data_IF_165712387897
#
_entry.id   IF_165712387897
#
_cell.length_a   1.000
_cell.length_b   1.000
_cell.length_c   1.000
_cell.angle_alpha   90.00
_cell.angle_beta   90.00
_cell.angle_gamma   90.00
#
_symmetry.space_group_name_H-M   'P 1'
#
loop_
_entity.id
_entity.type
_entity.pdbx_description
1 polymer ?
#
# COMPACT_ATOMS: atom_id res chain seq x y z
N UNK A 1 -30.64 62.30 -17.86
CA UNK A 1 -31.52 61.42 -19.05
C UNK A 1 -32.30 60.05 -18.44
N UNK A 2 -33.02 60.33 -18.62
CA UNK A 2 -33.83 58.63 -17.93
C UNK A 2 -34.25 57.58 -19.26
N UNK A 3 -33.85 58.03 -20.28
CA UNK A 3 -34.04 57.12 -21.41
C UNK A 3 -32.94 56.47 -22.11
N UNK A 4 -33.25 56.24 -22.97
CA UNK A 4 -32.50 55.48 -23.83
C UNK A 4 -31.14 56.43 -24.64
N UNK A 5 -30.01 55.82 -24.90
CA UNK A 5 -29.09 56.53 -25.66
C UNK A 5 -28.78 55.52 -27.02
N UNK A 6 -28.90 55.91 -28.05
CA UNK A 6 -28.72 54.72 -29.58
C UNK A 6 -27.48 55.52 -30.15
N UNK A 7 -26.75 54.57 -29.67
CA UNK A 7 -25.13 55.40 -30.70
C UNK A 7 -25.44 53.87 -31.61
N UNK A 8 -25.00 54.68 -32.98
CA UNK A 8 -24.78 53.39 -34.21
C UNK A 8 -23.63 53.51 -34.93
N UNK A 9 -22.56 54.19 -34.15
CA UNK A 9 -20.99 53.75 -34.27
C UNK A 9 -20.38 53.70 -33.07
N UNK A 10 -19.34 54.04 -33.10
CA UNK A 10 -17.77 54.11 -31.54
C UNK A 10 -18.53 54.68 -30.92
N UNK A 11 -18.11 54.23 -29.90
CA UNK A 11 -18.16 54.93 -27.92
C UNK A 11 -16.99 55.35 -27.67
N UNK A 12 -16.12 56.02 -27.32
CA UNK A 12 -14.93 55.89 -26.23
C UNK A 12 -15.11 57.03 -25.22
N UNK A 13 -14.98 55.86 -24.11
CA UNK A 13 -15.12 56.57 -22.32
C UNK A 13 -13.87 55.95 -22.18
N UNK A 14 -13.34 57.10 -20.88
CA UNK A 14 -12.32 57.08 -19.78
C UNK A 14 -12.67 55.76 -18.84
N UNK A 15 -14.14 55.91 -18.39
CA UNK A 15 -14.22 55.32 -17.19
C UNK A 15 -15.91 54.96 -18.08
N UNK A 16 -16.33 54.00 -17.49
CA UNK A 16 -17.59 53.46 -17.39
C UNK A 16 -18.23 52.67 -15.96
N UNK A 17 -18.93 53.34 -15.30
CA UNK A 17 -19.93 53.16 -13.88
C UNK A 17 -21.18 53.02 -14.24
N UNK A 18 -21.18 51.74 -13.76
CA UNK A 18 -22.70 51.07 -13.89
C UNK A 18 -23.26 49.81 -13.03
N UNK A 19 -24.58 49.58 -12.92
CA UNK A 19 -24.97 48.44 -12.13
C UNK A 19 -24.65 46.99 -12.89
N UNK A 20 -25.03 47.59 -14.29
CA UNK A 20 -25.28 46.18 -15.38
C UNK A 20 -24.72 46.55 -16.52
N UNK A 21 -23.62 45.69 -17.32
CA UNK A 21 -23.04 45.54 -18.48
C UNK A 21 -23.80 44.40 -19.09
N UNK A 22 -24.34 44.82 -20.53
CA UNK A 22 -25.04 43.15 -21.37
C UNK A 22 -24.26 43.46 -22.96
N UNK A 23 -22.86 42.56 -23.27
CA UNK A 23 -22.59 42.38 -24.04
C UNK A 23 -22.95 41.26 -24.72
N UNK A 24 -23.36 41.51 -26.17
CA UNK A 24 -24.24 40.47 -26.46
C UNK A 24 -23.20 39.65 -27.47
N UNK A 25 -22.31 40.71 -27.81
CA UNK A 25 -20.81 40.38 -29.01
C UNK A 25 -19.85 40.16 -28.11
N UNK A 26 -18.36 39.85 -28.77
CA UNK A 26 -17.20 39.65 -28.39
C UNK A 26 -16.71 40.61 -26.89
N UNK A 27 -16.17 40.61 -25.63
CA UNK A 27 -15.53 41.33 -25.38
C UNK A 27 -14.14 41.54 -25.45
N UNK A 28 -13.28 42.49 -25.25
CA UNK A 28 -11.55 42.04 -24.80
C UNK A 28 -11.18 43.43 -23.90
N UNK A 29 -10.59 42.21 -22.73
CA UNK A 29 -10.12 42.80 -21.78
C UNK A 29 -8.44 43.23 -21.86
N UNK A 30 -7.80 44.54 -21.59
CA UNK A 30 -6.38 43.96 -21.89
C UNK A 30 -6.27 44.29 -20.17
N UNK A 31 -4.72 43.49 -19.89
CA UNK A 31 -4.30 44.08 -18.61
C UNK A 31 -5.35 42.69 -17.64
N UNK A 32 -5.54 43.36 -16.34
CA UNK A 32 -5.93 42.72 -15.29
C UNK A 32 -7.44 42.85 -15.59
N UNK A 33 -8.71 41.39 -15.01
CA UNK A 33 -9.64 41.65 -15.04
C UNK A 33 -9.80 41.28 -13.55
N UNK A 34 -10.84 41.29 -12.81
CA UNK A 34 -11.27 41.00 -11.36
C UNK A 34 -12.78 41.04 -11.26
N UNK A 35 -13.18 39.92 -10.94
CA UNK A 35 -14.27 39.72 -10.27
C UNK A 35 -15.03 39.60 -9.16
N UNK A 36 -15.77 40.34 -8.28
CA UNK A 36 -16.00 40.18 -6.62
C UNK A 36 -16.07 38.26 -6.60
N UNK A 37 -17.03 37.97 -7.40
CA UNK A 37 -17.59 37.01 -6.84
C UNK A 37 -17.08 35.59 -7.69
N UNK A 38 -18.26 34.55 -8.20
CA UNK A 38 -17.59 33.84 -9.47
C UNK A 38 -17.63 34.32 -10.63
N UNK A 39 -16.45 33.68 -11.62
CA UNK A 39 -16.90 33.88 -13.20
C UNK A 39 -17.60 32.54 -13.64
N UNK A 40 -18.79 32.38 -14.56
CA UNK A 40 -20.07 31.40 -15.09
C UNK A 40 -19.54 31.48 -16.44
N UNK A 41 -18.58 30.53 -16.93
CA UNK A 41 -18.43 30.45 -18.53
C UNK A 41 -19.05 28.76 -18.61
N UNK A 42 -20.27 29.38 -19.65
CA UNK A 42 -20.66 28.21 -20.30
C UNK A 42 -20.65 27.44 -21.69
N UNK A 43 -19.49 27.82 -22.11
CA UNK A 43 -18.20 27.31 -22.98
C UNK A 43 -17.03 26.61 -21.92
N UNK A 44 -16.01 26.84 -23.18
CA UNK A 44 -15.00 26.33 -22.86
C UNK A 44 -13.59 27.49 -21.92
N UNK A 45 -12.92 27.66 -21.01
CA UNK A 45 -11.94 28.41 -21.02
C UNK A 45 -10.79 27.94 -21.31
N UNK A 46 -10.09 28.58 -22.13
CA UNK A 46 -8.67 28.57 -22.42
C UNK A 46 -8.02 29.76 -21.64
N UNK A 47 -6.63 28.95 -21.20
CA UNK A 47 -5.83 29.69 -21.16
C UNK A 47 -4.40 29.72 -21.58
N UNK A 48 -3.75 30.39 -22.33
CA UNK A 48 -2.22 30.78 -23.01
C UNK A 48 -0.94 31.03 -22.65
N UNK A 49 -1.35 30.78 -21.13
CA UNK A 49 -0.46 30.55 -19.75
C UNK A 49 -0.85 29.82 -18.83
N UNK A 50 -0.25 29.96 -17.39
CA UNK A 50 -0.62 29.64 -16.15
C UNK A 50 -1.75 29.97 -15.78
N UNK A 51 -2.10 28.71 -15.02
CA UNK A 51 -3.35 29.02 -13.96
C UNK A 51 -2.77 29.31 -12.35
N UNK A 52 -3.27 30.45 -11.84
CA UNK A 52 -2.45 30.65 -10.28
C UNK A 52 -3.67 30.86 -9.67
N UNK A 53 -3.33 30.74 -7.91
CA UNK A 53 -4.04 30.74 -7.04
C UNK A 53 -3.08 30.97 -5.47
N UNK A 54 -3.88 32.31 -5.11
CA UNK A 54 -2.87 32.58 -4.00
C UNK A 54 -1.45 33.14 -3.96
N UNK A 55 -0.95 33.49 -5.71
CA UNK A 55 0.31 33.68 -6.13
C UNK A 55 1.20 32.64 -6.15
N UNK A 56 0.70 31.26 -6.20
CA UNK A 56 1.64 30.06 -6.50
C UNK A 56 0.42 29.59 -7.55
N UNK A 57 1.91 29.11 -8.87
CA UNK A 57 1.20 28.62 -9.70
C UNK A 57 0.47 27.29 -9.28
N UNK A 58 -0.69 26.50 -10.24
CA UNK A 58 -1.14 25.73 -9.98
C UNK A 58 -0.01 24.64 -10.65
N UNK A 59 0.94 24.33 -10.26
CA UNK A 59 1.53 22.97 -10.65
C UNK A 59 1.26 21.62 -10.53
N UNK A 60 0.01 21.59 -10.01
CA UNK A 60 -0.87 19.61 -9.50
C UNK A 60 -1.83 20.04 -10.10
N UNK A 61 -2.56 19.29 -11.05
CA UNK A 61 -3.36 19.67 -11.65
C UNK A 61 -4.80 20.34 -11.79
N UNK A 62 -5.39 20.82 -12.54
CA UNK A 62 -6.71 21.16 -12.96
C UNK A 62 -7.71 20.29 -11.74
N UNK A 63 -7.84 20.56 -10.56
CA UNK A 63 -9.05 20.05 -10.51
C UNK A 63 -10.05 19.65 -10.56
N UNK A 64 -10.26 18.43 -11.48
CA UNK A 64 -11.34 18.02 -12.70
C UNK A 64 -12.21 17.47 -11.38
N UNK A 65 -12.88 18.17 -10.79
CA UNK A 65 -13.61 18.07 -9.91
C UNK A 65 -15.31 17.33 -10.60
N UNK A 66 -15.05 16.18 -10.89
CA UNK A 66 -15.91 15.37 -11.31
C UNK A 66 -17.08 15.02 -9.81
N UNK A 67 -17.50 16.47 -9.56
CA UNK A 67 -18.89 16.20 -8.59
C UNK A 67 -19.40 14.92 -8.61
N UNK A 68 -20.44 14.31 -7.65
CA UNK A 68 -20.92 12.92 -7.06
C UNK A 68 -22.16 12.69 -7.65
N UNK A 69 -22.37 13.53 -8.82
CA UNK A 69 -23.19 13.16 -9.83
C UNK A 69 -22.98 13.65 -11.56
N UNK A 70 -22.57 12.83 -11.97
CA UNK A 70 -22.87 12.84 -13.52
C UNK A 70 -23.81 11.74 -14.07
N UNK A 71 -25.05 12.89 -14.47
CA UNK A 71 -26.05 12.43 -15.02
C UNK A 71 -26.07 12.18 -16.30
N UNK A 72 -24.89 12.28 -16.99
CA UNK A 72 -24.58 12.02 -18.46
C UNK A 72 -23.51 11.18 -18.65
N UNK A 73 -24.29 9.77 -18.65
CA UNK A 73 -23.99 8.35 -19.19
C UNK A 73 -23.14 9.23 -20.60
N UNK A 74 -21.89 9.40 -20.32
CA UNK A 74 -20.78 9.86 -21.33
C UNK A 74 -19.77 8.45 -21.67
N UNK A 75 -20.15 8.01 -22.78
CA UNK A 75 -19.09 7.05 -23.19
C UNK A 75 -17.84 7.73 -23.05
N UNK A 76 -16.60 6.90 -21.93
CA UNK A 76 -15.63 7.34 -21.38
C UNK A 76 -14.45 7.03 -22.68
N UNK A 77 -14.35 8.06 -23.76
CA UNK A 77 -13.78 8.08 -24.24
C UNK A 77 -12.22 8.71 -24.28
N UNK A 78 -12.32 9.53 -23.21
CA UNK A 78 -11.63 10.75 -22.73
C UNK A 78 -10.93 10.52 -20.88
N UNK A 79 -9.70 10.32 -20.89
CA UNK A 79 -9.35 10.02 -19.83
C UNK A 79 -9.09 11.06 -18.80
N UNK A 80 -9.76 11.09 -17.52
CA UNK A 80 -9.35 11.99 -16.70
C UNK A 80 -8.38 12.46 -16.00
N UNK A 81 -7.39 13.35 -16.43
CA UNK A 81 -5.59 13.40 -16.41
C UNK A 81 -5.25 12.35 -17.29
N UNK A 82 -5.14 12.65 -18.63
CA UNK A 82 -4.51 12.07 -19.19
C UNK A 82 -3.38 12.85 -19.70
N UNK A 83 -1.77 12.47 -19.62
CA UNK A 83 -0.71 12.93 -19.61
C UNK A 83 -0.20 13.59 -18.60
N UNK A 84 -0.89 12.75 -17.51
CA UNK A 84 0.13 13.29 -16.04
C UNK A 84 1.46 12.02 -16.23
N UNK A 85 2.67 12.06 -15.36
CA UNK A 85 4.01 11.50 -15.26
C UNK A 85 3.60 10.95 -14.20
N UNK A 86 3.07 11.41 -12.97
CA UNK A 86 3.03 10.87 -11.58
C UNK A 86 1.40 11.32 -11.05
N UNK A 87 1.04 10.51 -10.42
CA UNK A 87 -0.60 10.63 -9.55
C UNK A 87 0.38 11.17 -7.78
N UNK A 88 0.47 11.61 -7.06
CA UNK A 88 1.18 11.28 -5.89
C UNK A 88 -0.56 11.44 -5.24
N UNK A 89 -0.47 10.95 -4.32
CA UNK A 89 -2.17 10.82 -3.10
C UNK A 89 -1.04 11.25 -1.65
N UNK A 90 -1.39 12.64 -1.52
CA UNK A 90 -1.40 13.03 0.08
C UNK A 90 -2.01 12.72 1.16
N UNK A 91 -1.61 11.92 2.06
CA UNK A 91 -3.01 11.46 3.20
C UNK A 91 -3.02 9.96 3.77
N UNK A 92 -3.92 9.25 3.90
CA UNK A 92 -4.12 8.29 4.42
C UNK A 92 -3.71 7.25 2.92
N UNK A 93 -3.81 7.43 2.01
CA UNK A 93 -4.13 6.89 0.73
C UNK A 93 -4.72 6.64 -0.30
N UNK A 94 -5.06 5.44 -0.97
CA UNK A 94 -5.53 5.44 -2.28
C UNK A 94 -6.76 4.58 -1.90
N UNK A 95 -8.22 4.78 -1.92
CA UNK A 95 -9.28 3.98 -2.32
C UNK A 95 -10.00 3.68 -3.34
N UNK A 96 -9.54 2.33 -3.91
CA UNK A 96 -10.28 2.60 -4.76
C UNK A 96 -11.57 1.13 -4.99
N UNK A 97 -13.01 1.73 -5.79
CA UNK A 97 -13.99 0.62 -5.82
C UNK A 97 -15.01 0.03 -6.78
N UNK A 98 -15.06 -0.49 -7.47
CA UNK A 98 -15.90 -0.46 -8.74
C UNK A 98 -16.90 -1.86 -8.07
N UNK A 99 -18.25 -1.01 -7.90
CA UNK A 99 -19.16 -1.70 -7.96
C UNK A 99 -19.57 -2.25 -9.01
N UNK A 100 -19.71 -3.62 -9.18
CA UNK A 100 -20.02 -4.73 -9.87
C UNK A 100 -19.55 -4.36 -11.38
N UNK A 101 -18.22 -3.70 -10.99
CA UNK A 101 -17.50 -4.05 -12.64
C UNK A 101 -15.83 -4.16 -11.76
N UNK A 102 -15.02 -4.52 -13.39
CA UNK A 102 -14.04 -4.53 -13.08
C UNK A 102 -12.74 -3.59 -12.89
N UNK A 103 -12.32 -3.53 -11.73
CA UNK A 103 -11.07 -2.51 -11.58
C UNK A 103 -9.51 -2.73 -12.12
N UNK A 104 -9.04 -2.08 -13.22
CA UNK A 104 -7.94 -2.23 -13.81
C UNK A 104 -6.89 -1.38 -13.10
N UNK A 105 -6.07 -1.73 -12.16
CA UNK A 105 -4.55 -1.34 -11.38
C UNK A 105 -3.97 -1.94 -12.07
N UNK A 106 -2.87 -1.37 -12.83
CA UNK A 106 -1.82 -2.03 -13.08
C UNK A 106 -0.29 -1.06 -12.63
N UNK A 107 0.11 -2.18 -11.87
CA UNK A 107 1.15 -1.77 -10.65
C UNK A 107 2.61 -2.81 -11.60
N UNK A 108 3.28 -2.68 -12.53
CA UNK A 108 4.28 -3.48 -13.22
C UNK A 108 5.63 -3.24 -12.04
N UNK A 109 5.21 -1.64 -11.56
CA UNK A 109 6.87 -1.82 -10.79
C UNK A 109 6.28 -1.07 -9.53
N UNK A 110 5.43 -1.88 -8.51
CA UNK A 110 5.09 -1.37 -7.30
C UNK A 110 6.15 -1.04 -6.25
N UNK A 111 6.94 -0.06 -6.28
CA UNK A 111 7.59 0.10 -5.12
C UNK A 111 7.03 -0.07 -3.36
N UNK A 112 7.06 -0.73 -2.51
CA UNK A 112 6.38 -0.33 -1.10
C UNK A 112 7.42 -0.09 -0.52
N UNK A 113 7.28 1.12 0.37
CA UNK A 113 8.40 1.61 1.47
C UNK A 113 8.95 0.85 2.67
N UNK A 114 7.95 -0.66 2.89
CA UNK A 114 8.51 -1.31 4.14
C UNK A 114 8.24 -2.61 2.90
N UNK A 115 9.52 -3.29 2.80
CA UNK A 115 9.63 -4.76 2.19
C UNK A 115 8.29 -5.48 2.77
N UNK A 116 7.68 -6.77 2.31
CA UNK A 116 7.98 -7.64 3.13
C UNK A 116 8.75 -8.53 3.13
N UNK A 117 9.80 -8.16 4.15
CA UNK A 117 10.92 -8.65 4.70
C UNK A 117 10.69 -10.25 4.85
N UNK A 118 11.18 -11.01 4.29
CA UNK A 118 10.82 -12.51 4.41
C UNK A 118 12.24 -12.41 5.59
N UNK A 119 12.34 -12.74 6.64
CA UNK A 119 13.68 -13.13 7.63
C UNK A 119 14.28 -14.16 7.48
N UNK A 120 15.69 -14.24 6.84
CA UNK A 120 16.54 -15.46 6.62
C UNK A 120 16.13 -16.89 8.09
N UNK A 121 16.09 -17.79 7.59
CA UNK A 121 16.66 -18.71 8.87
C UNK A 121 17.64 -18.54 9.66
N UNK A 122 17.33 -18.63 10.76
CA UNK A 122 18.61 -18.07 11.69
C UNK A 122 19.48 -19.58 12.41
N UNK A 123 21.00 -19.10 12.29
CA UNK A 123 21.52 -20.35 12.17
C UNK A 123 21.75 -20.52 13.97
N UNK A 124 22.14 -21.76 14.05
CA UNK A 124 22.23 -22.17 16.00
C UNK A 124 23.90 -22.95 15.49
N UNK A 125 24.39 -23.08 16.32
CA UNK A 125 25.63 -23.89 16.90
C UNK A 125 25.62 -24.37 18.42
N UNK A 126 24.91 -23.46 18.82
CA UNK A 126 25.05 -23.93 20.73
C UNK A 126 23.87 -24.19 21.52
N UNK A 127 23.22 -24.29 22.24
CA UNK A 127 22.34 -24.48 23.12
C UNK A 127 21.54 -22.61 22.75
N UNK A 128 20.30 -23.03 22.75
CA UNK A 128 19.04 -21.72 22.74
C UNK A 128 18.00 -22.22 22.91
N UNK A 129 17.44 -21.19 23.44
CA UNK A 129 15.60 -21.02 23.84
C UNK A 129 15.15 -20.47 22.03
N UNK A 130 14.15 -21.50 21.59
CA UNK A 130 13.69 -20.74 20.41
C UNK A 130 12.34 -20.14 20.16
N UNK A 131 12.08 -19.05 19.53
CA UNK A 131 10.90 -18.51 18.84
C UNK A 131 9.89 -18.82 18.09
N UNK A 132 8.31 -18.96 18.49
CA UNK A 132 7.28 -19.33 17.97
C UNK A 132 7.12 -18.41 16.16
N UNK A 133 6.94 -19.17 15.34
CA UNK A 133 6.28 -19.18 14.05
C UNK A 133 7.96 -18.92 13.38
N UNK A 134 9.64 -19.47 13.57
CA UNK A 134 10.54 -19.43 13.36
C UNK A 134 11.27 -20.53 12.86
N UNK A 135 11.75 -20.38 11.94
CA UNK A 135 12.89 -21.17 11.19
C UNK A 135 14.09 -21.23 11.34
N UNK A 136 15.28 -22.39 11.94
CA UNK A 136 16.43 -22.21 11.97
C UNK A 136 17.31 -23.12 11.58
N UNK A 137 18.53 -22.95 10.84
CA UNK A 137 19.79 -23.71 10.40
C UNK A 137 20.47 -24.39 11.55
N UNK A 138 20.35 -25.63 11.88
CA UNK A 138 20.74 -26.12 13.00
C UNK A 138 22.44 -27.06 12.74
N UNK A 139 23.61 -26.31 13.11
CA UNK A 139 24.59 -26.89 13.01
C UNK A 139 25.33 -27.73 13.98
N UNK A 140 25.43 -29.52 13.79
CA UNK A 140 26.01 -30.05 15.05
C UNK A 140 27.28 -30.56 14.41
N UNK A 141 27.92 -30.04 13.77
CA UNK A 141 29.24 -30.53 13.37
C UNK A 141 30.50 -30.64 14.55
N UNK A 142 30.36 -29.66 15.49
CA UNK A 142 31.82 -29.47 16.39
C UNK A 142 31.32 -30.77 17.50
N UNK A 143 29.32 -30.23 17.89
CA UNK A 143 29.15 -31.42 19.19
C UNK A 143 27.18 -31.18 18.89
N UNK A 144 26.80 -32.37 19.49
CA UNK A 144 25.29 -32.72 19.74
C UNK A 144 25.32 -31.58 20.84
N UNK A 145 23.59 -30.57 20.46
CA UNK A 145 23.47 -29.41 21.65
C UNK A 145 21.88 -29.84 21.46
N UNK A 146 21.07 -28.95 22.40
CA UNK A 146 19.91 -29.19 23.03
C UNK A 146 19.63 -27.36 22.68
N UNK A 147 18.15 -27.53 21.66
CA UNK A 147 17.30 -26.42 21.53
C UNK A 147 16.00 -26.40 22.38
N UNK A 148 16.03 -25.24 22.93
CA UNK A 148 14.36 -25.17 24.45
C UNK A 148 13.09 -24.71 23.48
N UNK A 149 12.25 -25.33 22.86
CA UNK A 149 10.86 -24.83 22.27
C UNK A 149 10.23 -23.82 23.08
N UNK A 150 9.75 -22.68 22.33
CA UNK A 150 9.11 -22.06 23.05
C UNK A 150 8.37 -21.31 24.03
N UNK A 151 8.62 -20.53 25.38
CA UNK A 151 7.83 -20.52 26.48
C UNK A 151 6.09 -20.17 25.89
N UNK A 152 6.24 -18.97 24.86
CA UNK A 152 5.30 -18.47 24.90
C UNK A 152 4.71 -18.48 23.25
N UNK A 153 3.70 -19.32 22.89
CA UNK A 153 3.26 -20.20 21.73
C UNK A 153 1.40 -19.83 22.24
N UNK A 154 0.79 -19.77 20.66
CA UNK A 154 -0.25 -20.38 20.93
C UNK A 154 -0.64 -21.61 20.22
N UNK A 155 -1.71 -21.97 19.96
CA UNK A 155 -2.28 -23.17 18.78
C UNK A 155 -2.35 -22.80 17.41
N UNK A 156 -1.40 -23.26 16.72
CA UNK A 156 -0.88 -22.62 15.28
C UNK A 156 0.55 -22.50 15.29
N UNK A 157 1.06 -22.24 16.23
CA UNK A 157 2.66 -21.21 15.89
C UNK A 157 3.18 -22.29 16.06
N UNK A 158 4.18 -22.55 15.39
CA UNK A 158 5.50 -23.55 14.68
C UNK A 158 6.88 -23.16 15.02
N UNK A 159 7.92 -24.34 14.89
CA UNK A 159 9.35 -24.19 14.78
C UNK A 159 9.61 -24.93 13.44
N UNK A 160 10.49 -24.31 12.75
CA UNK A 160 11.21 -25.73 11.60
C UNK A 160 12.78 -25.51 12.39
N UNK A 161 12.94 -26.62 11.80
CA UNK A 161 14.72 -27.35 12.62
C UNK A 161 15.36 -27.72 11.09
N UNK A 162 16.66 -27.42 10.11
CA UNK A 162 17.19 -27.83 9.76
C UNK A 162 18.45 -28.29 9.81
N UNK A 163 19.01 -29.68 9.73
CA UNK A 163 20.22 -30.30 9.65
C UNK A 163 20.80 -29.76 8.71
N UNK A 164 21.58 -28.80 8.60
CA UNK A 164 22.20 -27.35 7.80
C UNK A 164 23.81 -28.52 7.34
N UNK A 165 24.21 -29.13 8.11
CA UNK A 165 25.07 -29.56 7.55
C UNK A 165 25.60 -31.02 7.59
N UNK A 166 23.85 -32.08 7.21
CA UNK A 166 23.87 -33.25 7.29
C UNK A 166 24.82 -34.25 8.44
N UNK A 167 24.62 -33.51 10.09
CA UNK A 167 25.40 -33.57 11.13
C UNK A 167 24.92 -34.47 11.61
N UNK A 168 23.45 -34.77 12.42
CA UNK A 168 22.34 -35.03 12.73
C UNK A 168 22.75 -36.58 12.95
N UNK A 169 23.23 -37.17 12.77
CA UNK A 169 23.24 -38.86 12.69
C UNK A 169 24.72 -39.05 13.51
N UNK A 170 25.61 -38.34 13.76
CA UNK A 170 26.75 -38.00 13.97
C UNK A 170 26.75 -37.42 15.83
N UNK A 171 25.78 -36.60 15.71
CA UNK A 171 25.87 -35.35 16.43
C UNK A 171 24.57 -35.43 16.82
N UNK A 172 23.77 -35.56 17.56
CA UNK A 172 22.47 -35.77 17.42
C UNK A 172 21.62 -33.99 18.10
N UNK A 173 20.89 -33.42 17.24
CA UNK A 173 20.05 -32.22 18.05
C UNK A 173 18.98 -33.07 19.34
N UNK A 174 18.88 -32.41 19.86
CA UNK A 174 18.01 -32.66 21.08
C UNK A 174 17.49 -31.76 21.27
N UNK A 175 15.93 -31.66 21.06
CA UNK A 175 14.81 -30.55 20.75
C UNK A 175 14.07 -30.91 22.39
N UNK A 176 14.37 -29.80 23.33
CA UNK A 176 13.85 -30.23 25.00
C UNK A 176 12.41 -28.93 24.90
N UNK A 177 11.57 -29.33 25.69
CA UNK A 177 9.86 -29.00 25.74
C UNK A 177 9.93 -28.07 26.78
N UNK A 178 9.20 -27.07 27.02
CA UNK A 178 9.06 -26.55 28.73
C UNK A 178 7.71 -27.04 29.28
N UNK A 179 7.42 -26.88 30.54
CA UNK A 179 6.39 -26.80 31.18
C UNK A 179 5.61 -28.36 31.31
N UNK A 180 6.63 -29.19 30.88
CA UNK A 180 6.15 -30.45 31.00
C UNK A 180 5.02 -30.86 29.77
N UNK A 181 5.55 -30.22 28.77
CA UNK A 181 5.18 -30.52 27.45
C UNK A 181 5.97 -31.67 27.04
N UNK A 182 5.34 -32.25 25.88
CA UNK A 182 5.46 -33.40 24.94
C UNK A 182 5.07 -33.27 23.54
N UNK A 183 6.27 -34.15 22.86
CA UNK A 183 6.02 -34.63 21.71
C UNK A 183 5.10 -35.31 21.06
N UNK A 184 4.26 -35.01 19.56
CA UNK A 184 3.16 -35.99 19.43
C UNK A 184 3.52 -36.75 17.92
N UNK A 185 4.34 -38.07 17.20
CA UNK A 185 3.94 -38.06 16.48
C UNK A 185 2.75 -38.48 15.54
N UNK A 186 2.82 -38.85 13.85
CA UNK A 186 2.05 -39.11 13.48
C UNK A 186 1.20 -40.59 14.16
N UNK A 187 2.28 -41.49 13.92
CA UNK A 187 1.83 -42.56 15.08
C UNK A 187 1.40 -42.49 16.11
N UNK A 188 1.39 -41.88 16.84
CA UNK A 188 0.49 -41.15 18.20
C UNK A 188 1.88 -41.38 19.64
N UNK A 189 2.76 -41.99 19.00
CA UNK A 189 3.68 -42.24 20.41
C UNK A 189 4.13 -40.48 21.15
N UNK A 190 4.07 -40.78 22.20
CA UNK A 190 4.50 -39.53 23.29
C UNK A 190 5.94 -39.28 24.18
N UNK A 191 6.59 -38.40 23.31
CA UNK A 191 7.76 -39.02 24.12
C UNK A 191 8.36 -37.27 24.02
N UNK A 192 9.15 -37.19 25.06
CA UNK A 192 10.36 -35.96 25.39
C UNK A 192 11.94 -36.33 26.39
N UNK A 193 12.75 -35.80 25.43
CA UNK A 193 12.99 -35.02 24.79
C UNK A 193 12.93 -35.25 23.42
N UNK A 194 12.93 -34.55 22.20
CA UNK A 194 13.05 -35.06 20.89
C UNK A 194 14.19 -35.44 20.86
N UNK A 195 14.93 -36.50 19.75
CA UNK A 195 15.93 -36.82 19.25
C UNK A 195 16.47 -36.88 17.68
N UNK A 196 17.18 -35.45 17.23
CA UNK A 196 16.51 -35.44 15.86
C UNK A 196 18.26 -36.00 15.44
N UNK A 197 18.28 -37.56 14.63
CA UNK A 197 19.39 -38.14 14.41
C UNK A 197 19.53 -38.46 13.21
N UNK A 198 18.69 -38.14 12.31
CA UNK A 198 18.59 -37.83 11.19
C UNK A 198 19.50 -37.47 10.14
N UNK A 199 20.58 -37.77 9.19
CA UNK A 199 21.64 -36.81 8.43
C UNK A 199 20.39 -36.21 7.53
N UNK A 200 20.57 -34.97 7.40
CA UNK A 200 20.17 -34.24 5.80
C UNK A 200 18.39 -34.18 6.67
N UNK A 201 18.15 -33.83 7.27
CA UNK A 201 16.33 -33.95 7.54
C UNK A 201 16.05 -32.36 8.45
N UNK A 202 14.84 -32.20 8.53
CA UNK A 202 13.85 -31.03 8.28
C UNK A 202 12.77 -31.77 9.38
N UNK A 203 12.96 -30.73 10.71
CA UNK A 203 11.71 -31.27 11.53
C UNK A 203 10.90 -29.70 11.80
N UNK A 204 9.15 -29.96 11.58
CA UNK A 204 8.41 -28.88 11.90
C UNK A 204 7.60 -29.43 13.05
N UNK A 205 7.74 -28.37 14.04
CA UNK A 205 7.36 -28.92 15.02
C UNK A 205 5.74 -27.49 14.98
N UNK A 206 4.53 -28.43 15.35
CA UNK A 206 3.51 -27.51 15.60
C UNK A 206 2.69 -27.86 16.94
N UNK A 207 2.58 -26.12 17.65
CA UNK A 207 1.59 -26.55 18.78
C UNK A 207 0.13 -26.83 18.99
N UNK A 208 -0.32 -27.69 19.67
CA UNK A 208 -1.90 -28.11 19.62
C UNK A 208 -2.07 -28.12 20.50
N UNK A 209 -1.95 -26.86 21.30
CA UNK A 209 -2.70 -26.50 23.00
C UNK A 209 -2.51 -27.67 23.94
N UNK A 210 -1.87 -28.72 23.85
CA UNK A 210 -1.43 -30.40 24.21
C UNK A 210 -0.72 -30.69 23.90
N UNK A 211 0.00 -30.65 22.53
CA UNK A 211 1.45 -31.44 21.98
C UNK A 211 2.26 -30.75 21.16
N UNK A 212 3.33 -30.21 20.60
CA UNK A 212 4.44 -30.39 19.98
C UNK A 212 4.28 -31.65 18.53
N UNK A 213 3.59 -31.08 17.68
CA UNK A 213 3.02 -32.23 16.78
C UNK A 213 4.39 -32.14 15.94
N UNK A 214 4.74 -33.28 15.33
CA UNK A 214 6.24 -33.52 14.76
C UNK A 214 6.02 -33.87 13.42
N UNK A 215 6.74 -33.09 12.80
CA UNK A 215 6.49 -33.62 11.14
C UNK A 215 8.07 -33.63 11.04
N UNK A 216 8.07 -34.45 10.34
CA UNK A 216 9.26 -34.74 9.95
C UNK A 216 9.41 -36.01 8.98
#
# INVERSE_FOLDING_TARGET
MTGNLNVTGDLVYDEVVGRNINITGFSTFIGVSTFKDNVFVDGDIDFAGDLYKDGRLFVTGVGIGSTAINPESGVIGTKIGAGFTDINFVGTGLTVIGYGSTVVIDLNNLAVRADATIPPLTILNSEATLESNTGYLTDTVGAGFTVILPLVKNPGDFVELHDTEVSWDINNLMVATQNNEQFKNYSGTIDSPLACDVSGATVKLVWTNTYWRVFA
#
